data_IF_718345386703
#
_entry.id   IF_718345386703
#
_cell.length_a   1.000
_cell.length_b   1.000
_cell.length_c   1.000
_cell.angle_alpha   90.00
_cell.angle_beta   90.00
_cell.angle_gamma   90.00
#
_symmetry.space_group_name_H-M   'P 1'
#
loop_
_entity.id
_entity.type
_entity.pdbx_description
1 polymer ?
#
# COMPACT_ATOMS: atom_id res chain seq x y z
N UNK A 1 -17.96 14.52 -10.70
CA UNK A 1 -17.56 15.75 -10.53
C UNK A 1 -19.04 16.48 -11.54
N UNK A 2 -18.88 16.32 -12.44
CA UNK A 2 -20.47 16.59 -13.31
C UNK A 2 -21.47 16.52 -12.72
N UNK A 3 -21.79 15.65 -11.67
CA UNK A 3 -23.12 15.15 -10.58
C UNK A 3 -22.64 15.95 -9.51
N UNK A 4 -21.84 16.24 -9.09
CA UNK A 4 -21.55 17.33 -7.78
C UNK A 4 -21.99 18.27 -7.91
N UNK A 5 -21.67 19.10 -9.35
CA UNK A 5 -22.28 20.39 -9.97
C UNK A 5 -23.72 20.44 -9.86
N UNK A 6 -24.16 19.34 -10.67
CA UNK A 6 -25.38 19.44 -10.84
C UNK A 6 -26.44 19.21 -9.64
N UNK A 7 -25.67 18.65 -8.29
CA UNK A 7 -26.13 17.90 -7.27
C UNK A 7 -26.71 19.63 -5.99
N UNK A 8 -25.73 20.55 -6.22
CA UNK A 8 -25.15 21.49 -5.23
C UNK A 8 -25.71 22.89 -5.30
N UNK A 9 -26.69 23.61 -4.38
CA UNK A 9 -27.34 24.21 -4.20
C UNK A 9 -26.70 25.66 -4.43
N UNK A 10 -25.76 25.84 -4.05
CA UNK A 10 -24.71 27.07 -3.61
C UNK A 10 -23.26 26.81 -3.61
N UNK A 11 -22.54 27.69 -4.27
CA UNK A 11 -21.25 27.50 -4.30
C UNK A 11 -20.32 26.95 -3.12
N UNK A 12 -20.92 27.09 -1.71
CA UNK A 12 -20.21 26.40 -0.55
C UNK A 12 -20.30 25.07 -0.41
N UNK A 13 -21.74 24.65 -1.09
CA UNK A 13 -22.17 23.77 -0.60
C UNK A 13 -21.25 22.83 -1.59
N UNK A 14 -20.83 22.98 -2.64
CA UNK A 14 -20.18 22.83 -3.81
C UNK A 14 -19.07 22.48 -3.08
N UNK A 15 -18.47 23.58 -2.58
CA UNK A 15 -16.91 23.77 -1.63
C UNK A 15 -17.06 22.53 -0.87
N UNK A 16 -17.66 22.61 -0.03
CA UNK A 16 -17.64 21.33 0.93
C UNK A 16 -17.73 19.95 0.30
N UNK A 17 -18.69 19.82 -0.18
CA UNK A 17 -18.92 18.38 -1.06
C UNK A 17 -17.61 17.66 -1.59
N UNK A 18 -16.57 18.95 -2.36
CA UNK A 18 -15.54 18.81 -3.26
C UNK A 18 -14.16 18.13 -1.70
N UNK A 19 -14.39 19.25 -0.68
CA UNK A 19 -13.47 19.16 0.03
C UNK A 19 -13.90 17.41 0.79
N UNK A 20 -14.64 17.25 1.08
CA UNK A 20 -15.40 16.05 1.71
C UNK A 20 -14.37 14.81 0.50
N UNK A 21 -14.40 14.76 -0.49
CA UNK A 21 -14.44 13.66 -1.59
C UNK A 21 -12.76 13.69 -1.91
N UNK A 22 -12.28 15.32 -1.39
CA UNK A 22 -10.85 15.30 -1.77
C UNK A 22 -9.93 14.28 -0.61
N UNK A 23 -10.70 15.04 1.18
CA UNK A 23 -10.43 13.80 2.24
C UNK A 23 -10.31 12.55 2.39
N UNK A 24 -11.45 12.21 1.62
CA UNK A 24 -12.14 10.59 1.71
C UNK A 24 -11.07 9.85 0.08
N UNK A 25 -10.58 10.24 -0.32
CA UNK A 25 -9.16 9.83 -1.37
C UNK A 25 -7.98 10.11 -0.58
N UNK A 26 -7.77 11.36 -0.21
CA UNK A 26 -6.45 10.69 0.76
C UNK A 26 -6.55 9.76 1.73
N UNK A 27 -7.89 9.74 2.49
CA UNK A 27 -8.03 8.61 3.69
C UNK A 27 -7.39 6.98 2.50
N UNK A 28 -8.46 6.83 1.29
CA UNK A 28 -8.41 5.63 0.98
C UNK A 28 -6.73 5.51 0.14
N UNK A 29 -5.94 6.17 0.15
CA UNK A 29 -4.75 6.16 -0.02
C UNK A 29 -3.34 6.02 1.04
N UNK A 30 -4.38 6.74 1.99
CA UNK A 30 -3.67 5.97 3.25
C UNK A 30 -3.37 4.71 3.57
N UNK A 31 -4.78 4.30 3.34
CA UNK A 31 -5.02 3.32 4.20
C UNK A 31 -4.29 2.10 3.24
N UNK A 32 -4.35 2.16 1.53
CA UNK A 32 -3.70 1.37 1.07
C UNK A 32 -2.36 1.03 1.14
N UNK A 33 -2.05 2.61 1.38
CA UNK A 33 -0.19 2.54 1.76
C UNK A 33 0.04 1.74 2.88
N UNK A 34 -0.89 1.51 4.18
CA UNK A 34 -0.94 1.20 5.23
C UNK A 34 -1.12 -0.85 4.99
N UNK A 35 -1.91 -0.99 4.02
CA UNK A 35 -1.97 -2.13 4.11
C UNK A 35 -0.66 -3.23 3.00
N UNK A 36 -0.03 -1.96 2.27
CA UNK A 36 1.21 -2.64 1.73
C UNK A 36 2.16 -2.63 2.86
N UNK A 37 2.35 -1.74 3.56
CA UNK A 37 2.99 -1.90 4.65
C UNK A 37 3.17 -2.85 5.32
N UNK A 38 1.73 -2.75 5.97
CA UNK A 38 1.32 -4.24 7.23
C UNK A 38 2.03 -5.34 6.12
N UNK A 39 1.59 -5.73 5.31
CA UNK A 39 2.29 -6.97 4.54
C UNK A 39 3.40 -7.25 4.67
N UNK A 40 4.17 -6.14 3.48
CA UNK A 40 5.89 -5.82 4.10
C UNK A 40 6.24 -6.35 5.35
N UNK A 41 5.80 -5.74 6.50
CA UNK A 41 6.28 -6.23 7.95
C UNK A 41 5.91 -7.57 8.26
N UNK A 42 4.77 -7.90 8.28
CA UNK A 42 4.36 -9.20 8.31
C UNK A 42 4.81 -10.19 7.56
N UNK A 43 5.63 -9.89 6.75
CA UNK A 43 5.88 -10.87 5.79
C UNK A 43 6.80 -12.44 6.00
N UNK A 44 6.12 -13.58 5.45
CA UNK A 44 7.20 -14.56 6.22
C UNK A 44 6.69 -15.89 4.68
N UNK A 45 7.29 -16.71 4.75
CA UNK A 45 7.79 -17.80 4.06
C UNK A 45 6.37 -18.83 4.54
N UNK A 46 5.81 -19.22 3.46
CA UNK A 46 4.66 -20.65 4.09
C UNK A 46 5.92 -21.33 4.17
N UNK A 47 5.27 -22.52 4.77
CA UNK A 47 5.41 -23.71 5.06
C UNK A 47 5.47 -24.19 3.96
N UNK A 48 6.46 -25.43 2.96
CA UNK A 48 6.01 -25.87 1.99
C UNK A 48 6.06 -25.22 0.71
N UNK A 49 6.51 -23.96 0.62
CA UNK A 49 6.47 -23.11 -0.47
C UNK A 49 7.86 -23.00 -0.94
N UNK A 50 8.16 -23.14 -2.06
CA UNK A 50 9.72 -23.04 -2.87
C UNK A 50 10.37 -21.75 -2.62
N UNK A 51 11.24 -21.75 -2.20
CA UNK A 51 12.30 -20.86 -2.26
C UNK A 51 12.05 -19.56 -3.22
N UNK A 52 12.10 -19.97 -4.48
CA UNK A 52 11.59 -19.21 -5.53
C UNK A 52 10.29 -18.40 -5.61
N UNK A 53 9.26 -19.34 -5.27
CA UNK A 53 7.83 -18.30 -5.41
C UNK A 53 7.82 -17.79 -4.12
N UNK A 54 7.94 -18.12 -2.91
CA UNK A 54 8.68 -17.07 -1.61
C UNK A 54 9.46 -15.76 -2.05
N UNK A 55 10.48 -15.75 -3.14
CA UNK A 55 11.33 -14.46 -3.35
C UNK A 55 10.32 -13.81 -4.56
N UNK A 56 9.44 -14.27 -5.41
CA UNK A 56 9.21 -13.42 -6.39
C UNK A 56 7.54 -12.97 -5.47
N UNK A 57 7.22 -13.61 -4.40
CA UNK A 57 5.94 -12.95 -3.80
C UNK A 57 6.62 -11.96 -2.93
N UNK A 58 7.74 -11.77 -2.20
CA UNK A 58 8.44 -10.83 -1.74
C UNK A 58 8.79 -9.58 -3.00
N UNK A 59 9.01 -9.95 -3.73
CA UNK A 59 9.80 -9.06 -4.70
C UNK A 59 8.26 -8.06 -5.72
N UNK A 60 7.41 -8.70 -5.45
CA UNK A 60 5.98 -8.11 -5.16
C UNK A 60 5.65 -7.21 -4.42
N UNK A 61 5.72 -7.61 -2.97
CA UNK A 61 5.83 -6.69 -2.12
C UNK A 61 6.47 -5.69 -2.03
N UNK A 62 7.97 -5.27 -2.07
CA UNK A 62 8.69 -4.66 -2.73
C UNK A 62 8.83 -3.47 -3.75
N UNK A 63 7.82 -4.30 -4.68
CA UNK A 63 7.89 -3.21 -5.68
C UNK A 63 6.64 -2.31 -5.26
N UNK A 64 5.90 -2.79 -4.68
CA UNK A 64 4.19 -1.61 -3.98
C UNK A 64 4.64 -0.95 -3.25
N UNK A 65 5.83 -1.31 -2.23
CA UNK A 65 6.19 -0.82 -1.37
C UNK A 65 6.90 1.08 -1.76
N UNK A 66 7.82 0.60 -3.27
CA UNK A 66 8.72 1.52 -3.54
C UNK A 66 7.63 2.43 -4.95
N UNK A 67 6.28 1.46 -4.79
CA UNK A 67 5.37 2.59 -5.80
C UNK A 67 4.57 4.23 -4.67
N UNK A 68 4.60 3.21 -3.60
CA UNK A 68 3.99 4.06 -2.39
C UNK A 68 4.63 5.26 -1.60
N UNK A 69 6.13 5.22 -2.33
CA UNK A 69 7.25 6.15 -1.74
C UNK A 69 8.08 5.46 -0.45
N UNK A 70 7.90 4.33 -0.36
CA UNK A 70 8.86 3.97 0.98
C UNK A 70 10.07 3.74 -0.04
N UNK A 71 11.17 4.27 1.03
CA UNK A 71 12.43 3.94 0.17
C UNK A 71 13.21 2.91 1.63
N UNK A 72 13.58 1.62 1.22
CA UNK A 72 14.72 0.96 2.06
C UNK A 72 15.79 0.74 1.49
N UNK A 73 16.48 0.33 1.81
CA UNK A 73 18.24 -0.25 1.44
C UNK A 73 18.05 -1.53 1.09
N UNK A 74 19.12 -2.43 -0.02
CA UNK A 74 18.99 -3.39 -0.45
C UNK A 74 19.21 -4.06 0.60
N UNK A 75 20.57 -3.72 1.93
CA UNK A 75 20.78 -4.45 2.63
C UNK A 75 19.65 -4.96 4.10
N UNK A 76 18.73 -3.75 3.93
CA UNK A 76 17.72 -4.19 4.86
C UNK A 76 16.67 -4.93 4.23
N UNK A 77 16.25 -4.87 2.92
CA UNK A 77 15.80 -5.35 2.36
C UNK A 77 15.79 -6.80 2.51
N UNK A 78 17.53 -7.33 1.77
CA UNK A 78 17.80 -8.63 2.14
C UNK A 78 18.09 -9.38 3.23
N UNK A 79 17.93 -8.68 4.35
CA UNK A 79 18.25 -8.93 5.70
C UNK A 79 16.85 -9.35 6.49
N UNK A 80 15.51 -8.63 5.67
CA UNK A 80 14.31 -8.76 6.00
C UNK A 80 13.78 -9.75 5.62
N UNK A 81 14.16 -10.36 4.02
CA UNK A 81 14.15 -11.54 3.37
C UNK A 81 14.62 -12.75 4.41
N UNK A 82 15.85 -12.59 4.29
CA UNK A 82 16.19 -13.92 5.05
C UNK A 82 16.09 -14.07 6.23
N UNK A 83 15.51 -13.64 7.35
CA UNK A 83 14.73 -13.62 8.72
C UNK A 83 13.84 -14.22 8.75
N UNK A 84 12.84 -13.83 7.43
CA UNK A 84 11.73 -14.55 7.54
C UNK A 84 11.18 -15.79 6.53
N UNK A 85 12.75 -16.16 5.89
CA UNK A 85 12.77 -17.46 6.02
C UNK A 85 12.32 -18.44 6.98
N UNK A 86 11.65 -19.47 6.21
CA UNK A 86 11.83 -20.98 7.75
C UNK A 86 12.90 -21.42 7.54
N UNK A 87 13.17 -22.11 9.09
CA UNK A 87 14.19 -23.20 9.19
C UNK A 87 14.04 -24.26 8.89
N UNK A 88 14.96 -24.91 7.94
CA UNK A 88 14.55 -25.88 7.22
C UNK A 88 14.68 -27.24 8.34
#
# INVERSE_FOLDING_TARGET
IYSLIDSNETAKDLWDALERQMRGFEYAEQDRKAAILYEYETFKATEGEQLLDTYLRYLQVINDLKKCGYKKGNCELNYKFLNNLQPE
#
